data_IF_248668539507
#
_entry.id   IF_248668539507
#
_cell.length_a   1.000
_cell.length_b   1.000
_cell.length_c   1.000
_cell.angle_alpha   90.00
_cell.angle_beta   90.00
_cell.angle_gamma   90.00
#
_symmetry.space_group_name_H-M   'P 1'
#
loop_
_entity.id
_entity.type
_entity.pdbx_description
1 polymer ?
#
# COMPACT_ATOMS: atom_id res chain seq x y z
N UNK A 1 -40.78 18.48 -2.24
CA UNK A 1 -42.12 18.73 -1.83
C UNK A 1 -42.14 18.51 -3.18
N UNK A 2 -43.12 18.11 -3.41
CA UNK A 2 -44.18 18.19 -5.02
C UNK A 2 -44.46 19.22 -6.08
N UNK A 3 -44.57 19.15 -6.88
CA UNK A 3 -45.87 19.54 -7.79
C UNK A 3 -45.53 19.16 -9.26
N UNK A 4 -46.73 18.50 -9.47
CA UNK A 4 -47.23 17.50 -10.45
C UNK A 4 -48.18 18.27 -11.43
N UNK A 5 -47.89 18.49 -12.69
CA UNK A 5 -49.71 18.97 -13.93
C UNK A 5 -49.25 19.00 -15.25
N UNK A 6 -49.05 18.42 -15.91
CA UNK A 6 -49.72 17.30 -16.79
C UNK A 6 -51.11 18.20 -17.59
N UNK A 7 -51.23 18.35 -18.25
CA UNK A 7 -52.34 18.55 -19.11
C UNK A 7 -51.92 17.72 -20.77
N UNK A 8 -53.25 17.07 -21.13
CA UNK A 8 -53.73 16.06 -22.39
C UNK A 8 -54.62 17.28 -22.99
N UNK A 9 -55.26 16.57 -23.75
CA UNK A 9 -54.88 15.98 -25.29
C UNK A 9 -55.90 16.47 -26.61
N UNK A 10 -55.89 15.39 -27.41
CA UNK A 10 -56.82 15.55 -28.65
C UNK A 10 -56.77 16.47 -29.78
N UNK A 11 -57.01 16.02 -30.84
CA UNK A 11 -57.64 14.88 -31.98
C UNK A 11 -57.52 15.17 -33.46
N UNK A 12 -57.06 14.02 -33.66
CA UNK A 12 -57.38 13.61 -35.37
C UNK A 12 -58.44 14.58 -36.67
N UNK A 13 -57.74 14.39 -37.47
CA UNK A 13 -59.13 13.72 -38.89
C UNK A 13 -58.26 13.55 -39.91
N UNK A 14 -58.80 12.18 -40.39
CA UNK A 14 -57.85 11.67 -41.99
C UNK A 14 -58.41 12.24 -43.02
N UNK A 15 -57.83 11.08 -44.01
CA UNK A 15 -58.39 11.04 -45.47
C UNK A 15 -57.80 11.57 -46.66
N UNK A 16 -57.35 11.16 -47.62
CA UNK A 16 -57.74 9.88 -48.57
C UNK A 16 -56.79 10.27 -50.15
N UNK A 17 -55.94 9.26 -49.96
CA UNK A 17 -55.73 8.65 -51.35
C UNK A 17 -55.69 8.04 -52.82
N UNK A 18 -54.19 7.76 -52.77
CA UNK A 18 -53.88 7.38 -54.56
C UNK A 18 -52.93 7.88 -55.70
N UNK A 19 -51.91 7.48 -55.56
CA UNK A 19 -50.71 6.91 -56.82
C UNK A 19 -50.84 7.34 -57.88
N UNK A 20 -49.96 8.16 -58.42
CA UNK A 20 -49.43 7.89 -59.42
C UNK A 20 -47.97 7.45 -59.83
N UNK A 21 -47.55 6.63 -61.14
CA UNK A 21 -46.35 5.73 -61.12
C UNK A 21 -45.12 6.54 -62.11
N UNK A 22 -44.42 6.69 -61.87
CA UNK A 22 -43.00 6.47 -63.09
C UNK A 22 -41.85 7.13 -62.43
N UNK A 23 -40.98 5.99 -62.25
CA UNK A 23 -39.89 5.22 -63.09
C UNK A 23 -38.65 5.78 -62.73
N UNK A 24 -37.36 5.68 -62.40
CA UNK A 24 -36.14 5.46 -62.55
C UNK A 24 -35.52 5.33 -61.44
N UNK A 25 -34.67 3.61 -61.59
CA UNK A 25 -33.16 3.31 -61.70
C UNK A 25 -32.46 4.04 -60.56
N UNK A 26 -31.35 3.22 -59.93
CA UNK A 26 -30.78 1.69 -59.76
C UNK A 26 -30.40 1.77 -58.49
N UNK A 27 -29.18 1.09 -58.34
CA UNK A 27 -29.67 -0.39 -57.56
C UNK A 27 -28.83 -0.29 -56.07
N UNK A 28 -29.47 -1.11 -55.06
CA UNK A 28 -28.95 -2.34 -54.46
C UNK A 28 -27.60 -2.35 -54.03
N UNK A 29 -27.48 -2.34 -52.91
CA UNK A 29 -26.15 -2.82 -52.06
C UNK A 29 -26.62 -3.77 -51.48
N UNK A 30 -25.76 -4.99 -50.93
CA UNK A 30 -26.22 -6.07 -50.45
C UNK A 30 -26.20 -5.80 -48.13
N UNK A 31 -26.99 -6.44 -47.74
CA UNK A 31 -26.96 -7.04 -46.30
C UNK A 31 -25.58 -7.66 -46.50
N UNK A 32 -24.79 -7.60 -45.49
CA UNK A 32 -24.15 -8.51 -44.82
C UNK A 32 -23.88 -8.51 -43.66
N UNK A 33 -23.81 -9.87 -43.34
CA UNK A 33 -23.99 -10.53 -41.87
C UNK A 33 -22.68 -9.81 -40.59
N UNK A 34 -23.19 -10.06 -39.67
CA UNK A 34 -22.62 -9.90 -38.61
C UNK A 34 -22.18 -11.18 -38.53
N UNK A 35 -20.69 -11.79 -38.55
CA UNK A 35 -19.87 -12.67 -37.99
C UNK A 35 -18.79 -12.03 -38.05
N UNK A 36 -18.03 -12.54 -36.86
CA UNK A 36 -16.62 -11.66 -36.77
C UNK A 36 -16.10 -10.88 -35.78
N UNK A 37 -16.88 -11.01 -34.26
CA UNK A 37 -16.16 -10.11 -33.58
C UNK A 37 -14.84 -11.02 -32.82
N UNK A 38 -14.03 -10.52 -33.53
CA UNK A 38 -12.58 -11.30 -32.99
C UNK A 38 -11.92 -10.22 -31.57
N UNK A 39 -11.87 -11.12 -31.50
CA UNK A 39 -11.01 -10.99 -29.47
C UNK A 39 -9.99 -10.01 -29.84
N UNK A 40 -10.17 -8.96 -29.31
CA UNK A 40 -9.24 -7.59 -29.38
C UNK A 40 -8.66 -8.03 -27.54
N UNK A 41 -7.64 -8.94 -27.57
CA UNK A 41 -7.17 -9.10 -26.00
C UNK A 41 -6.21 -7.66 -26.57
N UNK A 42 -5.84 -7.10 -24.93
CA UNK A 42 -4.67 -5.68 -24.35
C UNK A 42 -3.92 -5.85 -24.83
N UNK A 43 -3.12 -5.58 -25.92
CA UNK A 43 -1.70 -6.15 -25.67
C UNK A 43 -0.81 -6.18 -24.71
N UNK A 44 -0.34 -7.08 -23.79
CA UNK A 44 0.93 -6.44 -23.16
C UNK A 44 1.93 -5.71 -23.49
N UNK A 45 2.02 -5.11 -22.75
CA UNK A 45 3.03 -4.04 -22.27
C UNK A 45 4.30 -4.39 -22.67
N UNK A 46 5.74 -4.00 -22.87
CA UNK A 46 6.99 -5.02 -23.55
C UNK A 46 7.12 -4.94 -22.00
N UNK A 47 7.46 -6.14 -21.55
CA UNK A 47 7.97 -6.80 -19.92
C UNK A 47 9.27 -6.24 -19.84
N UNK A 48 10.46 -5.74 -20.33
CA UNK A 48 11.02 -5.01 -19.92
C UNK A 48 11.87 -4.12 -19.69
N UNK A 49 10.96 -3.39 -20.66
CA UNK A 49 11.06 -1.53 -19.96
C UNK A 49 11.05 -0.71 -18.57
N UNK A 50 9.82 -1.91 -18.00
CA UNK A 50 9.64 -0.70 -16.75
C UNK A 50 10.47 -2.02 -15.53
N UNK A 51 11.02 -3.25 -16.31
CA UNK A 51 11.87 -4.43 -15.14
C UNK A 51 13.47 -3.39 -14.52
N UNK A 52 13.55 -2.21 -15.10
CA UNK A 52 14.51 -1.07 -14.32
C UNK A 52 13.98 0.36 -13.31
N UNK A 53 12.34 0.17 -13.30
CA UNK A 53 11.69 1.16 -12.84
C UNK A 53 11.51 0.06 -11.07
N UNK A 54 11.62 1.72 -10.13
CA UNK A 54 11.25 1.05 -9.05
C UNK A 54 10.38 1.87 -8.23
N UNK A 55 9.47 1.61 -7.49
CA UNK A 55 8.61 2.76 -7.06
C UNK A 55 8.17 1.73 -5.62
N UNK A 56 8.10 2.75 -4.56
CA UNK A 56 8.01 2.85 -3.05
C UNK A 56 7.59 3.93 -2.20
N UNK A 57 6.47 3.34 -1.34
CA UNK A 57 5.85 4.16 -0.48
C UNK A 57 5.94 4.14 0.85
N UNK A 58 6.97 4.57 1.77
CA UNK A 58 7.41 4.74 2.41
C UNK A 58 6.77 5.83 3.82
N UNK A 59 5.63 6.62 3.92
CA UNK A 59 4.83 7.29 4.46
C UNK A 59 5.61 8.63 3.69
N UNK A 60 5.20 10.06 4.13
CA UNK A 60 6.06 10.81 3.70
C UNK A 60 7.16 10.86 2.71
N UNK A 61 6.60 11.54 0.66
CA UNK A 61 7.44 10.91 0.09
C UNK A 61 8.34 11.99 -0.12
N UNK A 62 8.82 12.76 0.58
CA UNK A 62 9.80 13.83 0.54
C UNK A 62 11.04 12.91 1.41
N UNK A 63 11.13 12.18 2.61
CA UNK A 63 11.98 11.62 3.13
C UNK A 63 12.08 9.98 2.33
N UNK A 64 11.26 9.65 1.60
CA UNK A 64 11.66 8.17 0.77
C UNK A 64 12.47 8.57 0.05
N UNK A 65 12.20 9.76 -0.85
CA UNK A 65 13.01 10.68 -1.92
C UNK A 65 14.81 11.09 -1.28
N UNK A 66 14.84 11.74 -0.60
CA UNK A 66 15.97 11.64 0.43
C UNK A 66 16.65 10.51 0.63
N UNK A 67 15.70 9.87 0.76
CA UNK A 67 16.92 8.06 1.74
C UNK A 67 17.18 7.76 0.52
N UNK A 68 16.56 7.48 -0.59
CA UNK A 68 16.65 6.70 -2.12
C UNK A 68 18.17 6.90 -2.69
N UNK A 69 17.86 8.71 -2.68
CA UNK A 69 18.90 9.57 -3.81
C UNK A 69 19.66 9.79 -3.40
N UNK A 70 19.63 10.50 -2.05
CA UNK A 70 20.82 11.02 -1.17
C UNK A 70 21.48 9.79 -0.71
N UNK A 71 21.02 9.21 0.50
CA UNK A 71 21.88 8.46 1.41
C UNK A 71 21.97 7.00 0.65
N UNK A 72 20.95 6.09 -0.10
CA UNK A 72 21.45 5.15 -1.37
C UNK A 72 22.03 4.86 -1.80
N UNK A 73 22.32 6.20 -3.03
CA UNK A 73 22.22 6.48 -4.64
C UNK A 73 24.38 6.99 -4.27
N UNK A 74 24.29 7.84 -3.14
CA UNK A 74 25.72 7.68 -3.31
C UNK A 74 26.39 7.08 -2.46
N UNK A 75 26.22 6.06 -2.04
CA UNK A 75 26.60 4.54 -1.43
C UNK A 75 27.24 3.80 -2.92
N UNK A 76 27.07 4.19 -3.89
CA UNK A 76 28.27 3.68 -4.88
C UNK A 76 28.13 2.37 -5.21
N UNK A 77 26.70 1.58 -4.65
CA UNK A 77 26.30 -0.18 -4.57
C UNK A 77 26.75 -0.75 -5.86
N UNK A 78 27.40 -0.66 -6.95
CA UNK A 78 27.55 -1.56 -8.15
C UNK A 78 26.22 -1.11 -9.40
N UNK A 79 25.32 0.10 -8.90
CA UNK A 79 24.19 0.89 -9.85
C UNK A 79 24.39 2.21 -9.53
N UNK A 80 23.21 2.77 -10.28
CA UNK A 80 22.49 4.26 -10.09
C UNK A 80 21.61 3.87 -10.17
N UNK A 81 21.12 5.15 -9.33
CA UNK A 81 19.35 5.64 -9.40
C UNK A 81 19.68 6.54 -9.90
N UNK A 82 18.29 6.74 -11.24
CA UNK A 82 18.07 7.87 -12.14
C UNK A 82 16.87 8.07 -12.40
N UNK A 83 16.25 9.46 -13.15
CA UNK A 83 15.28 9.80 -13.25
C UNK A 83 13.94 9.32 -12.00
N UNK A 84 14.38 10.04 -11.01
CA UNK A 84 13.60 9.84 -10.04
C UNK A 84 12.41 10.91 -9.74
N UNK A 85 11.34 10.70 -9.37
CA UNK A 85 9.86 11.23 -8.97
C UNK A 85 9.08 11.14 -7.80
N UNK A 86 8.87 11.91 -7.12
CA UNK A 86 7.71 11.84 -6.34
C UNK A 86 6.52 11.96 -6.74
N UNK A 87 5.17 11.11 -6.46
CA UNK A 87 4.00 10.93 -7.05
C UNK A 87 2.98 10.39 -6.00
N UNK A 88 2.20 9.66 -6.88
CA UNK A 88 0.90 8.95 -6.18
C UNK A 88 0.78 7.77 -7.18
N UNK A 89 0.37 7.08 -6.83
CA UNK A 89 0.69 5.17 -6.89
C UNK A 89 -1.16 4.34 -6.12
N UNK A 90 -1.56 4.21 -6.53
CA UNK A 90 -2.94 3.19 -6.30
C UNK A 90 -3.12 2.06 -6.64
N UNK A 91 -4.46 1.10 -6.28
CA UNK A 91 -5.39 0.18 -7.38
C UNK A 91 -5.94 0.76 -8.82
N UNK A 92 -6.22 -0.14 -10.23
CA UNK A 92 -6.22 0.25 -11.25
C UNK A 92 -7.82 1.61 -10.77
N UNK A 93 -8.43 0.84 -10.12
CA UNK A 93 -9.59 2.15 -9.50
C UNK A 93 -9.61 3.15 -8.82
N UNK A 94 -8.50 3.38 -8.53
CA UNK A 94 -8.28 4.59 -7.56
C UNK A 94 -8.21 5.58 -8.52
N UNK A 95 -8.87 7.05 -8.10
CA UNK A 95 -8.76 8.03 -8.45
C UNK A 95 -8.11 8.59 -9.36
N UNK A 96 -8.20 8.49 -10.49
CA UNK A 96 -7.35 9.02 -12.03
C UNK A 96 -6.97 10.42 -11.60
N UNK A 97 -5.60 10.62 -11.98
CA UNK A 97 -5.40 12.41 -12.08
C UNK A 97 -5.17 12.61 -10.47
N UNK A 98 -5.02 12.40 -9.81
CA UNK A 98 -5.22 13.13 -8.51
C UNK A 98 -4.45 14.09 -8.10
N UNK A 99 -5.17 15.16 -7.36
CA UNK A 99 -4.06 16.53 -6.99
C UNK A 99 -3.71 15.73 -5.46
N UNK A 100 -2.50 16.86 -4.79
CA UNK A 100 -1.95 16.61 -3.94
C UNK A 100 -3.15 16.51 -2.86
N UNK A 101 -4.06 17.56 -2.68
CA UNK A 101 -4.99 18.30 -2.07
C UNK A 101 -6.09 16.88 -1.81
N UNK A 102 -6.12 16.50 -2.91
CA UNK A 102 -7.31 15.19 -2.66
C UNK A 102 -6.50 13.91 -2.51
N UNK A 103 -5.47 13.78 -2.42
CA UNK A 103 -4.32 12.49 -2.32
C UNK A 103 -4.21 12.44 -0.42
N UNK A 104 -3.95 14.29 -0.01
CA UNK A 104 -3.95 14.43 1.48
C UNK A 104 -5.13 14.27 2.09
N UNK A 105 -6.28 14.33 1.64
CA UNK A 105 -7.67 14.15 2.02
C UNK A 105 -7.77 12.73 2.41
N UNK A 106 -6.86 11.85 1.79
CA UNK A 106 -7.50 10.25 1.91
C UNK A 106 -8.29 9.36 1.10
N UNK A 107 -9.02 9.64 0.44
CA UNK A 107 -10.25 9.49 -0.27
C UNK A 107 -9.77 8.83 -1.88
N UNK A 108 -8.58 9.34 -2.01
CA UNK A 108 -8.26 9.04 -3.64
C UNK A 108 -7.94 7.43 -4.05
N UNK A 109 -7.51 6.71 -2.49
CA UNK A 109 -7.08 5.33 -2.29
C UNK A 109 -5.76 5.26 -3.04
N UNK A 110 -4.68 6.61 -3.02
CA UNK A 110 -3.28 6.35 -3.53
C UNK A 110 -2.97 6.79 -2.27
N UNK A 111 -1.28 6.04 -2.49
CA UNK A 111 -0.28 5.99 -1.57
C UNK A 111 0.70 7.40 -2.02
N UNK A 112 1.16 8.12 -1.12
CA UNK A 112 2.62 9.09 -1.63
C UNK A 112 4.09 7.77 -1.63
N UNK A 113 4.38 7.95 -3.15
CA UNK A 113 5.76 7.02 -3.55
C UNK A 113 6.24 8.03 -3.99
N UNK A 114 7.75 7.04 -4.78
CA UNK A 114 9.17 7.72 -5.21
C UNK A 114 9.05 6.43 -5.98
N UNK A 115 8.93 6.71 -7.18
CA UNK A 115 9.39 6.50 -8.81
C UNK A 115 10.55 6.46 -9.44
N UNK A 116 11.86 5.62 -10.08
CA UNK A 116 12.95 5.70 -10.33
C UNK A 116 12.99 4.90 -10.95
N UNK A 117 14.30 4.85 -11.82
CA UNK A 117 15.06 4.38 -12.70
C UNK A 117 16.48 4.02 -12.05
N UNK A 118 16.68 2.56 -12.36
CA UNK A 118 17.65 1.59 -11.36
C UNK A 118 18.35 0.81 -12.80
N UNK A 119 19.62 0.96 -12.57
CA UNK A 119 21.05 0.74 -13.67
C UNK A 119 21.54 -1.05 -13.10
N UNK A 120 21.44 -1.09 -11.71
CA UNK A 120 21.74 -2.51 -11.27
C UNK A 120 20.87 -3.55 -11.93
N UNK A 121 21.38 -4.85 -11.54
CA UNK A 121 20.88 -6.41 -11.75
C UNK A 121 19.66 -6.42 -10.79
N UNK A 122 19.14 -7.87 -10.72
CA UNK A 122 18.12 -7.95 -9.46
C UNK A 122 18.66 -7.93 -7.90
N UNK A 123 20.04 -7.75 -7.67
CA UNK A 123 20.88 -7.94 -6.55
C UNK A 123 20.70 -6.48 -5.98
N UNK A 124 20.91 -5.20 -7.14
CA UNK A 124 20.91 -3.65 -6.88
C UNK A 124 19.59 -3.72 -6.59
N UNK A 125 18.03 -4.59 -7.27
CA UNK A 125 17.09 -4.10 -6.48
C UNK A 125 16.75 -4.96 -4.84
N UNK A 126 17.14 -6.09 -5.21
CA UNK A 126 17.23 -6.79 -3.59
C UNK A 126 17.97 -5.82 -2.18
N UNK A 127 19.03 -5.08 -2.86
CA UNK A 127 19.13 -3.76 -1.83
C UNK A 127 18.77 -2.40 -1.46
N UNK A 128 17.84 -2.76 -2.55
CA UNK A 128 16.44 -1.18 -2.37
C UNK A 128 15.60 -1.75 -1.68
N UNK A 129 15.31 -2.91 -1.79
CA UNK A 129 14.13 -3.12 -1.15
C UNK A 129 14.63 -3.31 0.47
N UNK A 130 15.59 -3.91 0.86
CA UNK A 130 16.37 -3.81 1.94
C UNK A 130 16.52 -2.78 2.52
N UNK A 131 17.20 -1.72 2.18
CA UNK A 131 17.32 -0.46 2.27
C UNK A 131 15.72 0.34 2.61
N UNK A 132 14.92 0.44 1.66
CA UNK A 132 13.49 0.65 2.14
C UNK A 132 13.31 0.32 3.39
N UNK A 133 13.63 -0.99 4.03
CA UNK A 133 12.86 -1.43 5.51
C UNK A 133 13.88 -0.92 6.44
N UNK A 134 14.81 -0.10 6.17
CA UNK A 134 15.72 0.16 7.18
C UNK A 134 15.78 1.62 7.61
N UNK A 135 14.68 2.49 6.95
CA UNK A 135 14.77 4.18 7.12
C UNK A 135 13.27 4.51 7.77
N UNK A 136 11.97 3.42 7.71
CA UNK A 136 10.61 3.48 7.87
C UNK A 136 10.29 2.52 9.11
N UNK A 137 9.27 2.48 9.59
CA UNK A 137 8.61 1.62 10.76
C UNK A 137 7.61 0.91 9.47
N UNK A 138 7.69 0.02 8.86
CA UNK A 138 7.08 -1.35 8.31
C UNK A 138 5.79 -1.82 8.84
N UNK A 139 5.82 -2.03 10.26
CA UNK A 139 4.89 -2.66 11.37
C UNK A 139 3.43 -1.49 11.49
N UNK A 140 3.63 -0.54 11.20
CA UNK A 140 2.98 0.64 11.40
C UNK A 140 1.81 1.05 10.63
N UNK A 141 0.26 -0.10 10.51
CA UNK A 141 -0.61 0.27 9.65
C UNK A 141 -1.49 1.43 8.96
N UNK A 142 -1.11 1.58 7.81
CA UNK A 142 -1.48 3.33 7.36
C UNK A 142 -0.97 4.03 7.92
N UNK A 143 0.36 4.37 8.68
CA UNK A 143 0.84 5.63 9.39
C UNK A 143 2.39 5.21 9.15
N UNK A 144 3.20 6.49 9.08
CA UNK A 144 4.63 6.99 9.44
C UNK A 144 4.92 7.48 10.23
N UNK A 145 5.33 7.54 11.61
CA UNK A 145 4.97 8.29 12.57
C UNK A 145 4.13 9.16 12.74
N UNK A 146 4.31 10.63 12.88
CA UNK A 146 2.83 11.54 13.03
C UNK A 146 1.89 11.38 11.52
N UNK A 147 2.32 11.04 10.64
CA UNK A 147 1.67 11.04 9.60
C UNK A 147 0.34 10.07 9.06
N UNK A 148 -0.90 10.30 9.67
CA UNK A 148 -1.64 8.90 9.29
C UNK A 148 -2.53 8.97 8.43
N UNK A 149 -2.93 8.02 7.62
CA UNK A 149 -3.66 7.62 6.31
C UNK A 149 -3.45 6.62 5.78
N UNK A 150 -4.11 6.17 4.57
CA UNK A 150 -3.68 5.63 3.33
C UNK A 150 -2.85 5.69 2.87
N UNK A 151 -2.89 6.96 2.65
CA UNK A 151 -1.59 7.79 1.80
C UNK A 151 -0.27 7.19 2.39
N UNK A 152 0.24 7.32 3.79
CA UNK A 152 1.48 6.58 4.21
C UNK A 152 1.44 5.80 4.43
N UNK A 153 1.05 4.48 3.97
CA UNK A 153 0.96 3.16 3.60
C UNK A 153 2.71 2.80 3.27
N UNK A 154 2.72 1.76 4.33
CA UNK A 154 4.47 1.22 3.48
C UNK A 154 3.58 0.22 2.37
N UNK A 155 4.06 0.37 1.03
CA UNK A 155 3.79 -0.13 -0.38
C UNK A 155 5.25 -0.11 -0.96
N UNK A 156 4.74 -1.61 -1.85
CA UNK A 156 6.38 -1.78 -2.51
C UNK A 156 5.35 -2.29 -4.18
N UNK A 157 5.41 -1.48 -4.91
CA UNK A 157 4.93 -1.34 -6.34
C UNK A 157 6.47 -1.93 -7.33
N UNK A 158 5.71 -3.40 -7.78
CA UNK A 158 6.70 -4.24 -8.23
C UNK A 158 6.15 -3.98 -9.79
N UNK A 159 6.81 -4.14 -10.85
CA UNK A 159 6.93 -4.03 -12.18
C UNK A 159 6.80 -5.60 -12.96
N UNK A 160 8.07 -5.92 -12.11
CA UNK A 160 8.25 -7.54 -12.99
C UNK A 160 7.86 -8.55 -11.87
N UNK A 161 7.49 -9.14 -12.07
CA UNK A 161 7.52 -10.54 -10.85
C UNK A 161 8.97 -10.83 -10.21
N UNK A 162 10.06 -10.62 -10.67
CA UNK A 162 11.17 -10.91 -10.02
C UNK A 162 11.10 -10.07 -9.20
N UNK A 163 10.44 -8.42 -9.65
CA UNK A 163 10.56 -7.67 -7.93
C UNK A 163 9.86 -7.89 -7.14
N UNK A 164 8.52 -8.55 -7.24
CA UNK A 164 7.83 -9.19 -6.45
C UNK A 164 8.59 -10.21 -5.63
N UNK A 165 8.82 -11.36 -6.40
CA UNK A 165 9.65 -12.39 -5.30
C UNK A 165 10.79 -12.14 -4.78
N UNK A 166 11.51 -10.76 -5.21
CA UNK A 166 12.57 -10.26 -4.13
C UNK A 166 11.69 -10.04 -2.97
N UNK A 167 10.74 -8.96 -3.15
CA UNK A 167 10.21 -8.17 -2.58
C UNK A 167 9.88 -8.70 -1.21
N UNK A 168 9.01 -10.22 -1.23
CA UNK A 168 8.34 -11.05 -0.69
C UNK A 168 9.64 -11.69 0.26
N UNK A 169 10.43 -12.17 -0.51
CA UNK A 169 11.71 -12.88 0.38
C UNK A 169 12.34 -11.64 1.50
N UNK A 170 12.32 -10.91 1.07
CA UNK A 170 13.10 -9.82 1.96
C UNK A 170 11.87 -9.62 2.77
N UNK A 171 10.89 -9.35 2.86
CA UNK A 171 9.65 -8.82 3.71
C UNK A 171 9.66 -10.21 4.48
N UNK A 172 9.54 -11.49 3.97
CA UNK A 172 9.72 -12.67 5.12
C UNK A 172 11.01 -12.90 5.71
N UNK A 173 12.30 -12.59 5.33
CA UNK A 173 13.52 -12.20 5.67
C UNK A 173 13.29 -11.22 7.13
N UNK A 174 12.77 -10.03 6.90
CA UNK A 174 12.49 -8.88 7.83
C UNK A 174 11.67 -9.75 9.04
N UNK A 175 10.51 -10.36 9.16
CA UNK A 175 9.66 -10.71 9.80
C UNK A 175 10.14 -11.81 10.52
N UNK A 176 11.10 -12.62 9.60
CA UNK A 176 12.14 -13.95 10.71
C UNK A 176 12.62 -12.73 11.82
N UNK A 177 13.71 -11.94 11.69
CA UNK A 177 14.61 -11.08 12.26
C UNK A 177 13.80 -10.13 13.26
N UNK A 178 12.86 -9.50 13.21
CA UNK A 178 11.89 -9.20 14.01
C UNK A 178 11.38 -10.23 15.02
N UNK A 179 10.81 -11.41 15.08
CA UNK A 179 10.32 -12.83 15.62
C UNK A 179 11.46 -13.47 16.15
N UNK A 180 12.70 -13.29 15.77
CA UNK A 180 13.85 -13.71 16.72
C UNK A 180 14.39 -12.93 17.30
N UNK A 181 13.93 -11.43 17.37
CA UNK A 181 14.49 -10.37 18.42
C UNK A 181 15.32 -9.55 18.09
N UNK A 182 16.18 -10.22 16.87
CA UNK A 182 17.68 -9.59 15.99
C UNK A 182 17.39 -8.04 15.79
N UNK A 183 16.03 -7.54 15.47
CA UNK A 183 15.44 -6.32 15.39
C UNK A 183 14.25 -6.04 16.07
N UNK A 184 14.79 -4.98 16.76
CA UNK A 184 13.72 -4.62 18.16
C UNK A 184 13.45 -3.06 17.81
N UNK A 185 13.68 -2.21 16.94
CA UNK A 185 13.54 -0.70 16.87
C UNK A 185 12.11 -0.20 15.87
N UNK A 186 11.70 -1.30 15.76
CA UNK A 186 9.93 -1.06 14.91
C UNK A 186 8.77 -0.82 16.14
N UNK A 187 7.71 -0.03 15.77
CA UNK A 187 6.76 -0.07 17.20
C UNK A 187 6.08 -1.56 17.21
N UNK A 188 5.80 -2.27 16.12
CA UNK A 188 4.72 -3.27 16.09
C UNK A 188 5.70 -4.54 15.96
N UNK A 189 5.74 -5.51 16.08
CA UNK A 189 5.61 -6.90 15.77
C UNK A 189 5.71 -7.73 14.44
N UNK A 190 4.65 -7.12 13.45
CA UNK A 190 4.38 -7.74 12.48
C UNK A 190 4.48 -6.87 11.58
N UNK A 191 5.09 -7.14 10.10
CA UNK A 191 5.36 -6.33 9.09
C UNK A 191 4.19 -5.79 8.00
N UNK A 192 3.70 -4.98 7.83
CA UNK A 192 1.99 -4.45 7.61
C UNK A 192 2.68 -4.23 5.75
N UNK A 193 3.74 -3.99 5.61
CA UNK A 193 4.46 -3.57 4.20
C UNK A 193 3.48 -4.04 2.91
N UNK A 194 2.54 -3.77 2.24
CA UNK A 194 1.72 -4.03 1.23
C UNK A 194 3.02 -4.31 -0.23
N UNK A 195 2.96 -5.42 -1.10
CA UNK A 195 3.65 -5.59 -2.03
C UNK A 195 2.61 -5.83 -2.79
N UNK A 196 2.67 -5.18 -4.20
CA UNK A 196 1.46 -5.40 -5.46
C UNK A 196 2.21 -4.82 -6.72
N UNK A 197 1.31 -5.43 -7.80
CA UNK A 197 1.68 -4.95 -9.07
C UNK A 197 1.83 -3.45 -9.35
N UNK A 198 2.51 -2.78 -9.86
CA UNK A 198 2.86 -1.33 -10.01
C UNK A 198 1.16 -1.20 -10.85
N UNK A 199 0.71 0.05 -10.85
CA UNK A 199 -0.10 0.52 -11.89
C UNK A 199 0.47 1.83 -12.74
N UNK A 200 -0.56 2.87 -12.83
CA UNK A 200 -0.55 4.57 -12.90
C UNK A 200 0.15 5.01 -11.99
N UNK A 201 1.10 5.48 -12.33
CA UNK A 201 2.23 6.48 -11.46
C UNK A 201 1.77 7.78 -12.15
N UNK A 202 1.14 8.77 -10.87
CA UNK A 202 1.01 10.37 -11.23
C UNK A 202 1.68 11.39 -10.83
N UNK A 203 2.90 11.84 -11.24
CA UNK A 203 3.76 12.53 -10.87
C UNK A 203 3.11 14.00 -9.86
N UNK A 204 3.49 13.95 -8.44
CA UNK A 204 3.28 15.27 -8.13
C UNK A 204 3.28 16.59 -8.79
N UNK A 205 3.36 17.51 -7.68
CA UNK A 205 3.62 19.05 -8.19
C UNK A 205 4.92 19.45 -7.77
N UNK A 206 5.82 20.04 -9.06
CA UNK A 206 6.53 20.53 -8.94
C UNK A 206 7.41 21.24 -7.35
N UNK A 207 7.12 21.57 -6.95
CA UNK A 207 7.04 21.99 -5.37
C UNK A 207 7.14 20.84 -4.64
N UNK A 208 6.55 20.03 -4.97
CA UNK A 208 7.35 18.46 -3.83
C UNK A 208 8.76 17.79 -4.32
N UNK A 209 9.17 17.63 -5.45
CA UNK A 209 10.14 17.12 -6.36
C UNK A 209 11.18 17.63 -5.61
N UNK A 210 12.31 17.19 -5.32
CA UNK A 210 13.34 17.69 -4.53
C UNK A 210 13.26 18.38 -3.07
N UNK A 211 12.26 18.34 -2.72
CA UNK A 211 11.36 19.14 -1.28
C UNK A 211 12.70 19.24 -0.35
N UNK A 212 13.10 18.33 -0.07
CA UNK A 212 14.64 18.27 1.09
C UNK A 212 15.41 18.91 0.44
N UNK A 213 15.85 18.94 -0.73
CA UNK A 213 16.92 19.53 -1.44
C UNK A 213 16.87 21.05 -1.06
N UNK A 214 15.69 21.13 -1.56
CA UNK A 214 15.45 22.89 -1.75
C UNK A 214 15.47 23.21 -0.24
N UNK A 215 14.69 22.90 0.78
CA UNK A 215 14.10 22.83 1.99
C UNK A 215 15.17 21.70 2.58
N UNK A 216 16.02 22.21 3.07
CA UNK A 216 17.32 20.78 3.74
C UNK A 216 16.74 21.29 5.64
N UNK A 217 16.18 21.99 5.93
CA UNK A 217 15.23 22.08 7.51
C UNK A 217 14.10 21.55 7.50
N UNK A 218 13.20 21.04 6.04
CA UNK A 218 11.89 20.65 6.05
C UNK A 218 11.51 19.33 6.86
N UNK A 219 10.22 19.36 6.70
CA UNK A 219 9.78 18.26 7.76
C UNK A 219 9.94 16.96 7.01
N UNK A 220 10.90 15.55 8.01
CA UNK A 220 11.54 14.33 7.38
C UNK A 220 10.91 13.36 8.73
N UNK A 221 10.21 12.59 8.64
CA UNK A 221 10.01 11.54 10.07
C UNK A 221 11.00 10.26 9.97
N UNK A 222 11.60 10.19 9.10
CA UNK A 222 12.48 8.97 8.80
C UNK A 222 13.91 9.01 9.09
N UNK A 223 14.46 7.85 9.23
CA UNK A 223 15.82 7.83 10.10
C UNK A 223 16.42 6.24 9.86
N UNK A 224 17.73 6.13 9.41
CA UNK A 224 17.67 4.71 9.46
C UNK A 224 17.94 4.34 11.17
N UNK A 225 16.97 3.29 11.06
CA UNK A 225 16.53 1.92 12.17
C UNK A 225 17.58 1.18 12.80
N UNK A 226 18.51 0.63 11.84
CA UNK A 226 19.00 0.12 12.08
C UNK A 226 20.35 -0.06 10.72
N UNK A 227 22.07 0.05 11.02
CA UNK A 227 22.74 0.00 10.16
C UNK A 227 23.05 -1.00 9.08
N UNK A 228 23.17 -2.22 9.53
CA UNK A 228 23.24 -2.85 8.40
C UNK A 228 22.53 -4.23 8.74
N UNK A 229 22.00 -5.13 7.36
CA UNK A 229 20.95 -6.36 7.42
C UNK A 229 21.18 -7.30 8.70
N UNK A 230 21.34 -7.78 9.94
CA UNK A 230 21.33 -8.66 10.62
C UNK A 230 21.45 -9.89 9.96
N UNK A 231 22.28 -11.01 10.50
CA UNK A 231 22.11 -12.64 9.89
C UNK A 231 20.73 -13.35 10.75
N UNK A 232 20.37 -14.43 10.35
CA UNK A 232 19.73 -15.22 10.85
C UNK A 232 20.61 -16.27 11.66
N UNK A 233 21.70 -16.50 11.32
CA UNK A 233 22.54 -17.42 11.80
C UNK A 233 22.78 -17.34 13.87
N UNK A 234 22.60 -18.02 14.22
CA UNK A 234 22.27 -18.38 16.01
C UNK A 234 20.98 -18.55 16.28
N UNK A 235 20.39 -19.43 15.98
CA UNK A 235 19.07 -20.27 16.42
C UNK A 235 18.89 -21.72 16.00
N UNK A 236 19.67 -22.77 16.27
CA UNK A 236 19.87 -23.91 16.33
C UNK A 236 20.86 -24.18 17.38
N UNK A 237 20.53 -23.65 18.77
CA UNK A 237 21.67 -24.94 19.50
C UNK A 237 21.10 -24.96 20.84
N UNK A 238 19.95 -24.58 21.31
CA UNK A 238 19.09 -24.52 22.53
C UNK A 238 17.95 -25.36 22.89
N UNK A 239 17.74 -26.27 21.95
CA UNK A 239 16.30 -27.30 21.96
C UNK A 239 16.63 -28.33 21.70
N UNK A 240 18.00 -28.89 21.20
CA UNK A 240 18.72 -30.44 21.11
C UNK A 240 19.50 -31.35 22.28
N UNK A 241 19.46 -30.51 23.32
CA UNK A 241 20.53 -31.26 24.62
C UNK A 241 19.72 -31.29 25.61
N UNK A 242 18.30 -31.41 26.43
CA UNK A 242 17.73 -32.35 26.51
C UNK A 242 17.07 -33.63 26.95
N UNK A 243 17.55 -34.48 26.01
CA UNK A 243 17.16 -35.87 26.73
C UNK A 243 17.95 -36.62 26.86
N UNK A 244 18.10 -36.49 28.26
CA UNK A 244 19.29 -37.54 29.15
C UNK A 244 17.97 -38.69 29.19
N UNK A 245 18.25 -40.27 28.14
CA UNK A 245 17.78 -41.15 28.90
C UNK A 245 18.60 -41.78 30.01
N UNK A 246 18.21 -42.41 31.28
CA UNK A 246 18.84 -42.92 32.63
C UNK A 246 18.71 -44.19 31.44
N UNK A 247 20.00 -45.18 31.58
CA UNK A 247 19.89 -46.62 31.36
C UNK A 247 19.59 -47.35 32.62
N UNK A 248 18.49 -47.93 32.34
CA UNK A 248 18.36 -49.08 33.19
C UNK A 248 19.10 -50.47 32.60
N UNK A 249 19.68 -51.06 33.61
CA UNK A 249 20.53 -52.48 34.10
C UNK A 249 19.01 -53.67 33.51
N UNK A 250 19.45 -54.28 32.57
CA UNK A 250 17.83 -55.62 32.90
C UNK A 250 19.20 -56.79 33.22
N UNK A 251 18.75 -57.23 34.62
CA UNK A 251 18.90 -58.47 34.96
C UNK A 251 17.87 -59.59 34.53
N UNK A 252 18.56 -60.48 33.69
CA UNK A 252 17.72 -61.81 33.49
C UNK A 252 16.79 -62.68 34.14
N UNK A 253 16.04 -63.11 34.14
CA UNK A 253 15.05 -64.59 34.61
C UNK A 253 13.91 -65.10 34.00
N UNK A 254 13.99 -66.11 33.67
CA UNK A 254 13.06 -67.27 32.76
C UNK A 254 11.37 -66.94 33.57
N UNK A 255 10.80 -67.10 32.41
CA UNK A 255 9.32 -67.85 31.99
C UNK A 255 8.47 -68.03 33.16
N UNK A 256 7.31 -68.27 32.07
CA UNK A 256 5.95 -69.19 32.26
C UNK A 256 4.63 -68.46 31.77
N UNK A 257 4.33 -68.65 30.80
CA UNK A 257 2.63 -68.25 30.27
C UNK A 257 1.93 -69.37 30.76
N UNK A 258 0.32 -69.14 30.60
CA UNK A 258 -0.78 -68.54 29.82
C UNK A 258 -1.83 -67.75 30.61
N UNK A 259 -2.57 -67.40 29.66
CA UNK A 259 -4.12 -67.65 29.11
C UNK A 259 -5.12 -66.38 29.38
N UNK A 260 -5.62 -66.26 27.39
CA UNK A 260 -6.55 -65.78 26.98
C UNK A 260 -7.19 -64.17 28.10
N UNK A 261 -7.76 -63.40 27.08
CA UNK A 261 -9.05 -63.13 26.98
C UNK A 261 -8.52 -61.94 25.80
N UNK A 262 -9.88 -61.82 24.89
CA UNK A 262 -9.75 -61.05 23.30
C UNK A 262 -11.42 -60.55 23.77
N UNK A 263 -12.10 -59.62 23.16
CA UNK A 263 -11.30 -58.11 22.48
C UNK A 263 -12.17 -56.78 23.16
N UNK A 264 -11.73 -55.76 23.03
CA UNK A 264 -12.47 -54.36 23.01
C UNK A 264 -11.81 -53.44 21.93
N UNK A 265 -12.30 -53.24 21.11
CA UNK A 265 -12.12 -52.06 20.32
C UNK A 265 -12.72 -50.55 20.90
N UNK A 266 -11.87 -50.11 20.90
CA UNK A 266 -12.71 -48.60 21.45
C UNK A 266 -12.37 -47.66 20.61
N UNK A 267 -13.71 -46.71 19.92
CA UNK A 267 -13.43 -45.73 18.80
C UNK A 267 -12.83 -44.25 19.57
N UNK A 268 -12.14 -44.13 18.86
CA UNK A 268 -11.38 -42.57 18.99
C UNK A 268 -12.21 -41.48 18.60
N UNK A 269 -12.69 -40.75 19.19
CA UNK A 269 -13.83 -39.49 18.83
C UNK A 269 -13.07 -38.27 18.33
N UNK A 270 -13.61 -37.71 17.03
CA UNK A 270 -13.04 -36.37 16.74
C UNK A 270 -13.12 -35.43 18.06
N UNK A 271 -12.67 -34.09 18.20
CA UNK A 271 -12.41 -33.00 19.10
C UNK A 271 -13.83 -32.29 18.55
N UNK A 272 -14.09 -31.94 19.39
CA UNK A 272 -15.65 -30.71 19.46
C UNK A 272 -15.24 -29.65 18.92
N UNK A 273 -15.92 -28.97 18.34
CA UNK A 273 -15.97 -27.62 17.81
C UNK A 273 -16.31 -26.86 18.84
N UNK A 274 -15.17 -25.32 19.33
CA UNK A 274 -15.56 -24.78 20.20
C UNK A 274 -16.65 -23.60 20.33
N UNK A 275 -18.21 -23.55 20.78
CA UNK A 275 -18.98 -22.48 20.52
C UNK A 275 -18.55 -21.31 20.72
N UNK A 276 -19.52 -20.65 20.01
CA UNK A 276 -18.74 -18.65 19.73
C UNK A 276 -18.94 -17.90 21.01
N UNK A 277 -18.08 -16.96 21.34
CA UNK A 277 -18.04 -16.62 22.32
C UNK A 277 -18.76 -15.05 21.96
N UNK A 278 -19.75 -14.53 23.10
CA UNK A 278 -20.73 -13.15 22.90
C UNK A 278 -20.24 -12.36 23.15
N UNK A 279 -20.14 -11.36 22.01
CA UNK A 279 -20.33 -10.02 21.47
C UNK A 279 -20.48 -9.22 22.72
N UNK A 280 -19.49 -8.15 23.30
CA UNK A 280 -19.94 -7.13 24.06
C UNK A 280 -20.79 -6.27 24.12
N UNK A 281 -22.08 -6.01 25.17
CA UNK A 281 -23.11 -4.97 24.80
C UNK A 281 -22.30 -3.36 24.85
N UNK A 282 -22.66 -2.94 24.27
CA UNK A 282 -22.76 -1.16 24.16
C UNK A 282 -23.34 -1.04 25.51
N UNK A 283 -22.35 -0.09 25.86
CA UNK A 283 -22.89 0.91 27.36
C UNK A 283 -23.48 2.33 26.60
N UNK A 284 -24.62 3.39 27.55
CA UNK A 284 -25.07 3.82 26.42
C UNK A 284 -24.04 5.32 26.87
N UNK A 285 -23.41 6.14 25.61
CA UNK A 285 -22.89 7.62 25.51
C UNK A 285 -23.68 8.53 26.69
N UNK A 286 -23.36 9.03 27.46
CA UNK A 286 -23.50 10.17 27.90
C UNK A 286 -23.24 11.53 27.02
N UNK A 287 -24.21 12.15 26.68
CA UNK A 287 -23.52 13.23 25.91
C UNK A 287 -23.21 14.95 26.67
N UNK A 288 -22.12 14.85 27.49
CA UNK A 288 -21.44 16.02 28.01
C UNK A 288 -21.96 17.34 27.26
N UNK A 289 -22.47 17.98 27.25
CA UNK A 289 -22.62 19.22 26.56
C UNK A 289 -21.26 20.32 27.06
N UNK A 290 -20.53 20.49 26.32
CA UNK A 290 -19.54 21.25 25.85
C UNK A 290 -19.58 22.77 25.85
N UNK A 291 -19.77 23.87 26.47
CA UNK A 291 -20.13 24.73 26.12
C UNK A 291 -19.26 25.62 25.18
N UNK A 292 -19.26 26.31 24.42
CA UNK A 292 -18.33 27.44 22.91
C UNK A 292 -17.36 28.19 24.12
N UNK A 293 -16.03 28.34 23.72
CA UNK A 293 -15.47 29.24 23.88
C UNK A 293 -15.47 30.87 23.45
N UNK A 294 -15.59 31.43 24.09
CA UNK A 294 -15.77 33.05 24.01
C UNK A 294 -14.54 33.66 23.57
N UNK A 295 -14.37 33.75 22.25
CA UNK A 295 -13.38 34.52 21.29
C UNK A 295 -13.39 35.97 21.68
N UNK A 296 -12.24 36.38 22.42
CA UNK A 296 -11.67 37.62 22.79
C UNK A 296 -10.79 38.26 21.70
N UNK A 297 -11.25 39.24 21.33
CA UNK A 297 -10.17 40.10 19.85
C UNK A 297 -9.39 40.38 20.67
N UNK A 298 -7.70 40.14 19.75
CA UNK A 298 -6.84 41.23 20.23
C UNK A 298 -6.68 43.07 19.70
N UNK A 299 -6.55 43.72 20.91
CA UNK A 299 -6.69 45.18 21.07
C UNK A 299 -5.38 45.40 19.76
N UNK A 300 -5.44 45.94 18.49
CA UNK A 300 -4.21 46.40 18.12
C UNK A 300 -3.87 47.64 18.55
N UNK A 301 -2.86 48.26 18.90
CA UNK A 301 -2.15 49.08 19.35
C UNK A 301 -1.58 49.70 18.09
N UNK A 302 -1.97 50.59 17.30
CA UNK A 302 -1.10 51.21 16.09
C UNK A 302 0.41 52.04 16.85
N UNK A 303 0.97 51.83 15.41
CA UNK A 303 2.45 52.38 16.19
C UNK A 303 1.95 54.17 16.05
N UNK A 304 2.73 54.74 16.85
CA UNK A 304 3.52 56.49 16.57
C UNK A 304 3.93 56.63 15.61
N UNK A 305 3.68 57.37 14.12
CA UNK A 305 4.07 57.90 13.77
C UNK A 305 5.42 59.40 13.81
N UNK A 306 6.53 59.04 14.48
CA UNK A 306 7.28 60.41 14.50
C UNK A 306 7.77 60.92 13.27
N UNK A 307 7.25 61.81 13.04
CA UNK A 307 7.81 62.80 11.90
C UNK A 307 9.27 63.57 11.87
N UNK A 308 10.17 63.62 10.57
CA UNK A 308 11.36 63.63 10.57
C UNK A 308 10.90 65.78 10.39
N UNK A 309 12.11 66.18 11.29
CA UNK A 309 11.72 67.59 10.95
C UNK A 309 12.64 67.97 9.65
N UNK A 310 12.30 68.86 8.90
CA UNK A 310 12.51 69.66 7.73
C UNK A 310 13.28 70.98 8.37
N UNK A 311 14.70 71.10 7.52
CA UNK A 311 15.46 71.82 8.06
C UNK A 311 16.16 71.92 6.52
N UNK A 312 15.66 73.44 5.72
CA UNK A 312 16.39 73.88 4.66
C UNK A 312 16.27 74.87 4.78
N UNK A 313 16.95 75.87 3.36
CA UNK A 313 17.99 75.62 3.16
C UNK A 313 19.30 76.74 3.95
#
# INVERSE_FOLDING_TARGET
YQHIDIMGACCSTEAVVNNDVTKAANPVAAVKTLEEVESATPATPPADADAKRACFGAGCYWGTEKFFYHDFGKKNQTGAITDGQVGFMGPNEAIKDPTYAEVKAGFTSHVEVFEFEFSGGRAYYEALVRFFFQFHDPTTLKRQGNDVGTQYASVIFCYDQAQFDIATKVKEELQQLITAGKITCFEGKTVTTDIRRATTFYSAHKEHQDYLTVNPSGYCNHRIRFPAWPSLDAVVEEQASVVQTPSVEVNSASESTPVVEAPVAVAETAPAVPAPVPEPEQAPVVVETVAEPVVVEPVVSEPVVSEPALTEP
#
